data_IF_933089107947
#
_entry.id   IF_933089107947
#
_cell.length_a   1.000
_cell.length_b   1.000
_cell.length_c   1.000
_cell.angle_alpha   90.00
_cell.angle_beta   90.00
_cell.angle_gamma   90.00
#
_symmetry.space_group_name_H-M   'P 1'
#
loop_
_entity.id
_entity.type
_entity.pdbx_description
1 polymer ?
#
# COMPACT_ATOMS: atom_id res chain seq x y z
N UNK A 1 3.20 8.34 24.20
CA UNK A 1 1.94 7.37 22.76
C UNK A 1 2.85 6.20 22.35
N UNK A 2 1.54 5.42 21.94
CA UNK A 2 2.35 4.25 21.45
C UNK A 2 1.39 4.17 19.99
N UNK A 3 3.02 4.02 18.99
CA UNK A 3 2.76 4.04 17.44
C UNK A 3 2.29 2.02 16.96
N UNK A 4 1.01 1.98 16.80
CA UNK A 4 0.51 0.56 16.43
C UNK A 4 -0.16 0.94 14.72
N UNK A 5 0.11 -0.61 14.54
CA UNK A 5 0.01 -0.99 13.33
C UNK A 5 -1.20 -2.18 13.26
N UNK A 6 -1.91 -1.74 12.36
CA UNK A 6 -2.99 -3.13 12.14
C UNK A 6 -2.97 -3.51 10.93
N UNK A 7 -2.86 -4.99 11.04
CA UNK A 7 -3.21 -5.89 9.82
C UNK A 7 -4.59 -6.16 9.28
N UNK A 8 -5.19 -5.98 8.30
CA UNK A 8 -6.26 -5.89 7.59
C UNK A 8 -6.23 -6.86 6.26
N UNK A 9 -6.96 -8.00 5.68
CA UNK A 9 -6.79 -8.54 4.82
C UNK A 9 -8.02 -8.03 3.93
N UNK A 10 -7.71 -7.59 2.45
CA UNK A 10 -8.84 -6.94 1.81
C UNK A 10 -9.21 -8.05 0.74
N UNK A 11 -10.93 -8.20 0.82
CA UNK A 11 -11.03 -8.94 -0.37
C UNK A 11 -11.10 -8.04 -1.63
N UNK A 12 -10.40 -9.22 -2.95
CA UNK A 12 -10.50 -8.70 -4.01
C UNK A 12 -12.11 -8.30 -4.46
N UNK A 13 -13.14 -8.19 -4.31
CA UNK A 13 -14.34 -8.70 -4.76
C UNK A 13 -14.90 -7.27 -4.19
N UNK A 14 -14.23 -5.80 -3.97
CA UNK A 14 -14.35 -4.78 -4.47
C UNK A 14 -15.31 -4.22 -3.09
N UNK A 15 -16.26 -5.12 -2.43
CA UNK A 15 -17.49 -4.79 -1.89
C UNK A 15 -17.41 -4.26 -0.41
N UNK A 16 -15.67 -4.72 -0.20
CA UNK A 16 -15.70 -4.23 1.74
C UNK A 16 -15.78 -3.13 2.19
N UNK A 17 -17.72 -2.55 2.87
CA UNK A 17 -17.73 -2.07 3.66
C UNK A 17 -16.98 -1.60 4.99
N UNK A 18 -16.46 -3.14 5.20
CA UNK A 18 -15.49 -2.96 7.04
C UNK A 18 -14.49 -1.98 6.77
N UNK A 19 -13.74 -2.73 5.41
CA UNK A 19 -12.71 -1.67 4.88
C UNK A 19 -13.07 0.32 4.46
N UNK A 20 -14.51 0.38 4.70
CA UNK A 20 -14.28 1.76 3.72
C UNK A 20 -14.38 2.71 5.92
N UNK A 21 -14.77 1.20 6.22
CA UNK A 21 -14.97 1.75 8.34
C UNK A 21 -13.58 2.22 9.15
N UNK A 22 -12.84 1.10 8.91
CA UNK A 22 -11.71 1.22 9.30
C UNK A 22 -10.82 2.50 8.84
N UNK A 23 -11.07 2.66 7.22
CA UNK A 23 -10.13 3.58 6.71
C UNK A 23 -10.27 4.96 7.52
N UNK A 24 -11.56 5.26 7.96
CA UNK A 24 -11.98 6.50 8.77
C UNK A 24 -11.35 6.66 9.91
N UNK A 25 -10.94 5.72 10.67
CA UNK A 25 -11.08 5.85 12.33
C UNK A 25 -9.34 5.67 12.04
N UNK A 26 -8.61 5.29 11.01
CA UNK A 26 -7.25 5.08 11.01
C UNK A 26 -6.47 6.39 11.02
N UNK A 27 -5.06 6.73 11.24
CA UNK A 27 -5.07 8.08 10.88
C UNK A 27 -3.69 7.98 9.53
N UNK A 28 -3.51 6.71 9.49
CA UNK A 28 -2.89 6.49 7.93
C UNK A 28 -3.57 5.42 7.59
N UNK A 29 -2.71 4.90 6.22
CA UNK A 29 -3.24 3.51 5.82
C UNK A 29 -1.94 2.83 4.59
N UNK A 30 -1.67 1.91 4.32
CA UNK A 30 -1.01 1.22 3.42
C UNK A 30 -1.60 -0.34 2.80
N UNK A 31 -1.67 0.15 1.89
CA UNK A 31 -2.05 -1.20 0.91
C UNK A 31 -1.17 -1.65 0.36
N UNK A 32 -1.16 -3.02 0.59
CA UNK A 32 -0.27 -4.05 -0.06
C UNK A 32 -0.96 -4.55 -1.09
N UNK A 33 -0.59 -4.95 -2.36
CA UNK A 33 -1.33 -5.39 -3.23
C UNK A 33 -0.25 -5.69 -4.34
N UNK A 34 -1.12 -6.85 -5.74
CA UNK A 34 -0.17 -7.19 -6.68
C UNK A 34 -0.98 -6.88 -7.46
N UNK A 35 -0.21 -6.68 -9.15
CA UNK A 35 -0.59 -6.61 -10.35
C UNK A 35 0.47 -7.81 -11.12
N UNK A 36 -0.59 -8.44 -12.36
CA UNK A 36 0.20 -9.11 -13.17
C UNK A 36 0.89 -8.19 -14.25
N UNK A 37 1.62 -8.57 -14.61
CA UNK A 37 2.53 -7.90 -15.49
C UNK A 37 3.59 -8.82 -16.12
N UNK A 38 3.24 -9.05 -17.69
CA UNK A 38 4.27 -9.89 -18.75
C UNK A 38 4.22 -11.60 -17.77
N UNK A 39 3.52 -12.11 -17.45
CA UNK A 39 2.91 -13.30 -16.87
C UNK A 39 3.90 -13.25 -15.49
N UNK A 40 4.31 -12.30 -14.95
CA UNK A 40 5.07 -12.07 -13.56
C UNK A 40 4.22 -11.70 -12.62
N UNK A 41 3.72 -12.00 -11.29
CA UNK A 41 3.64 -11.37 -9.90
C UNK A 41 4.24 -9.95 -9.65
N UNK A 42 4.17 -8.66 -9.89
CA UNK A 42 4.90 -7.91 -9.54
C UNK A 42 3.74 -7.31 -7.95
N UNK A 43 4.81 -7.13 -6.72
CA UNK A 43 4.10 -6.85 -5.60
C UNK A 43 4.32 -5.04 -5.43
N UNK A 44 3.03 -4.80 -4.91
CA UNK A 44 3.03 -2.94 -4.91
C UNK A 44 2.84 -2.65 -3.75
N UNK A 45 3.13 -1.57 -3.05
CA UNK A 45 2.62 -0.69 -2.15
C UNK A 45 2.67 0.63 -2.04
N UNK A 46 1.57 1.09 -1.74
CA UNK A 46 1.02 2.57 -1.66
C UNK A 46 0.53 2.79 -0.62
N UNK A 47 1.04 4.19 -0.23
CA UNK A 47 0.42 4.84 1.05
C UNK A 47 -0.70 5.77 0.36
N UNK A 48 -2.01 4.79 1.15
CA UNK A 48 -3.08 5.88 0.38
C UNK A 48 -3.31 7.08 1.09
N UNK A 49 -3.15 6.74 2.68
CA UNK A 49 -3.44 7.90 3.55
C UNK A 49 -2.87 8.34 4.69
N UNK A 50 -2.37 8.94 4.98
CA UNK A 50 -1.19 9.59 5.99
C UNK A 50 -2.16 10.89 6.58
N UNK A 51 -2.48 11.13 7.75
CA UNK A 51 -2.81 12.79 8.32
C UNK A 51 -1.80 12.65 8.95
N UNK A 52 -1.44 14.31 8.88
CA UNK A 52 -0.55 15.05 9.41
C UNK A 52 0.76 15.27 8.86
N UNK A 53 0.84 14.47 7.73
CA UNK A 53 2.28 15.09 6.99
C UNK A 53 2.08 14.09 5.18
N UNK A 54 2.87 14.93 4.32
CA UNK A 54 2.94 14.63 3.31
C UNK A 54 3.65 12.83 2.63
N UNK A 55 3.01 12.48 2.08
CA UNK A 55 3.72 11.16 1.80
C UNK A 55 3.65 11.02 0.20
N UNK A 56 4.54 10.15 -0.32
CA UNK A 56 4.96 9.99 -2.20
C UNK A 56 3.51 9.04 -2.36
N UNK A 57 2.93 9.65 -3.41
CA UNK A 57 1.41 8.76 -3.85
C UNK A 57 1.91 8.05 -5.19
N UNK A 58 0.86 7.00 -5.62
CA UNK A 58 1.24 6.16 -6.32
C UNK A 58 1.82 4.65 -5.85
N UNK A 59 2.08 3.86 -6.85
CA UNK A 59 2.39 1.99 -6.58
C UNK A 59 3.16 2.13 -6.78
N UNK A 60 4.15 1.95 -5.35
CA UNK A 60 5.67 1.52 -5.39
C UNK A 60 6.19 0.26 -5.81
N UNK A 61 6.79 -0.49 -6.27
CA UNK A 61 7.28 -1.39 -6.27
C UNK A 61 7.70 -1.86 -5.14
N UNK A 62 7.27 -3.71 -4.67
CA UNK A 62 8.59 -4.09 -3.82
C UNK A 62 8.47 -5.51 -4.31
N UNK A 63 9.91 -5.41 -3.50
CA UNK A 63 9.78 -7.01 -3.20
C UNK A 63 10.23 -8.00 -1.67
N UNK A 64 10.06 -8.70 -1.63
CA UNK A 64 10.31 -9.89 -0.53
C UNK A 64 11.96 -10.85 -0.30
N UNK A 65 12.63 -10.16 0.15
CA UNK A 65 13.94 -10.63 0.09
C UNK A 65 13.92 -11.64 1.45
N UNK A 66 15.09 -12.28 1.69
CA UNK A 66 15.50 -12.92 2.34
C UNK A 66 15.80 -12.10 3.71
N UNK A 67 16.16 -10.37 3.20
CA UNK A 67 16.61 -9.35 4.29
C UNK A 67 15.10 -8.52 4.64
N UNK A 68 14.19 -8.91 4.46
CA UNK A 68 12.49 -8.53 4.62
C UNK A 68 12.08 -7.46 3.16
N UNK A 69 11.36 -6.91 3.72
CA UNK A 69 10.78 -6.15 2.69
C UNK A 69 11.61 -4.95 1.84
N UNK A 70 11.74 -5.06 1.08
CA UNK A 70 12.50 -4.06 0.04
C UNK A 70 11.27 -2.77 -1.16
N UNK A 71 11.06 -2.11 -0.38
CA UNK A 71 10.69 -1.06 -1.71
C UNK A 71 11.37 -0.19 -2.63
N UNK A 72 11.13 0.23 -3.78
CA UNK A 72 11.24 1.18 -4.94
C UNK A 72 10.21 2.32 -5.36
N UNK A 73 10.84 3.29 -4.43
CA UNK A 73 9.66 4.41 -4.53
C UNK A 73 9.33 4.83 -6.10
N UNK A 74 8.30 5.04 -6.72
CA UNK A 74 8.42 5.29 -7.77
C UNK A 74 7.72 7.24 -7.41
N UNK A 75 8.74 8.10 -7.82
CA UNK A 75 8.64 9.37 -7.05
C UNK A 75 7.07 10.13 -8.22
N UNK A 76 6.69 9.16 -9.07
CA UNK A 76 5.37 10.41 -9.78
C UNK A 76 6.24 10.74 -10.93
N UNK A 77 6.87 10.73 -11.53
CA UNK A 77 7.60 11.32 -12.83
C UNK A 77 6.61 10.76 -14.29
N UNK A 78 6.52 11.01 -14.78
CA UNK A 78 6.00 10.78 -15.90
C UNK A 78 7.64 10.32 -17.04
N UNK A 79 7.62 9.06 -17.00
CA UNK A 79 8.65 8.68 -17.81
C UNK A 79 7.79 8.79 -19.22
N UNK A 80 7.23 9.58 -19.83
CA UNK A 80 7.71 10.13 -21.22
C UNK A 80 8.53 10.84 -21.71
#
# INVERSE_FOLDING_TARGET
GCTSFLLYSLDNNGNDRQFGIVQSVVQGSVILKYSWFQNRRQRQLEIRKLRGGGHITGNHLMEITEKGIQIFPDPGGLRT
#
